data_IF_457734590138
#
_entry.id   IF_457734590138
#
_cell.length_a   1.000
_cell.length_b   1.000
_cell.length_c   1.000
_cell.angle_alpha   90.00
_cell.angle_beta   90.00
_cell.angle_gamma   90.00
#
_symmetry.space_group_name_H-M   'P 1'
#
loop_
_entity.id
_entity.type
_entity.pdbx_description
1 polymer ?
#
# COMPACT_ATOMS: atom_id res chain seq x y z
N UNK A 1 18.24 -3.70 2.92
CA UNK A 1 16.79 -3.75 1.73
C UNK A 1 16.37 -2.61 1.02
N UNK A 2 15.92 -1.70 2.41
CA UNK A 2 14.98 -0.58 1.78
C UNK A 2 16.06 0.23 0.63
N UNK A 3 17.43 0.49 0.82
CA UNK A 3 17.44 1.21 -0.82
C UNK A 3 17.54 0.55 -2.02
N UNK A 4 17.45 -0.98 -1.59
CA UNK A 4 17.61 -1.81 -3.02
C UNK A 4 16.03 -1.95 -3.32
N UNK A 5 14.92 -1.83 -2.81
CA UNK A 5 13.59 -1.74 -3.12
C UNK A 5 13.48 -0.07 -3.85
N UNK A 6 13.79 1.23 -3.30
CA UNK A 6 14.00 2.22 -3.71
C UNK A 6 14.67 2.32 -4.70
N UNK A 7 15.70 1.83 -5.27
CA UNK A 7 16.52 1.95 -6.61
C UNK A 7 15.97 0.84 -7.45
N UNK A 8 14.99 -0.08 -7.02
CA UNK A 8 14.12 -0.71 -8.26
C UNK A 8 13.04 0.17 -8.23
N UNK A 9 12.15 0.76 -7.95
CA UNK A 9 11.04 1.62 -7.82
C UNK A 9 11.47 2.77 -8.62
N UNK A 10 12.90 3.50 -8.56
CA UNK A 10 13.35 4.40 -9.49
C UNK A 10 13.31 3.80 -10.92
N UNK A 11 14.08 2.97 -10.91
CA UNK A 11 14.24 2.05 -12.44
C UNK A 11 12.55 2.20 -13.08
N UNK A 12 12.24 1.51 -12.42
CA UNK A 12 10.91 1.13 -12.78
C UNK A 12 10.39 2.51 -13.49
N UNK A 13 10.16 3.27 -12.14
CA UNK A 13 9.55 4.54 -13.06
C UNK A 13 10.51 5.65 -13.85
N UNK A 14 11.54 5.31 -14.31
CA UNK A 14 12.27 5.87 -15.33
C UNK A 14 12.18 4.90 -16.84
N UNK A 15 11.64 3.65 -16.98
CA UNK A 15 11.00 2.67 -17.43
C UNK A 15 9.49 3.08 -18.42
N UNK A 16 8.71 3.22 -16.99
CA UNK A 16 7.19 4.01 -17.31
C UNK A 16 7.46 5.18 -17.93
N UNK A 17 8.31 6.21 -18.00
CA UNK A 17 9.09 7.65 -18.07
C UNK A 17 9.48 7.02 -20.13
N UNK A 18 10.19 6.50 -20.27
CA UNK A 18 10.72 5.77 -21.24
C UNK A 18 9.61 5.13 -22.43
N UNK A 19 8.72 4.37 -21.86
CA UNK A 19 7.50 3.94 -22.42
C UNK A 19 6.12 4.81 -22.71
N UNK A 20 6.17 5.93 -21.77
CA UNK A 20 5.45 6.86 -22.16
C UNK A 20 5.65 8.15 -22.58
N UNK A 21 6.98 7.93 -23.13
CA UNK A 21 7.23 9.22 -23.65
C UNK A 21 7.16 10.63 -23.39
N UNK A 22 7.41 10.58 -21.80
CA UNK A 22 6.36 11.99 -21.15
C UNK A 22 5.21 12.01 -21.25
N UNK A 23 4.21 11.25 -21.75
CA UNK A 23 2.58 11.69 -22.18
C UNK A 23 2.57 11.83 -20.27
N UNK A 24 1.41 12.57 -20.55
CA UNK A 24 0.05 12.70 -19.37
C UNK A 24 -0.80 11.78 -20.07
N UNK A 25 -1.36 11.23 -19.02
CA UNK A 25 -3.01 10.74 -19.48
C UNK A 25 -3.94 11.57 -18.30
N UNK A 26 -4.71 12.93 -19.25
CA UNK A 26 -5.58 13.83 -18.54
C UNK A 26 -7.11 12.64 -18.88
N UNK A 27 -8.07 13.71 -17.72
CA UNK A 27 -9.41 12.91 -18.06
C UNK A 27 -9.92 12.79 -18.89
N UNK A 28 -9.80 13.63 -19.84
CA UNK A 28 -10.43 13.99 -21.50
C UNK A 28 -10.33 12.35 -22.12
N UNK A 29 -9.53 11.55 -21.62
CA UNK A 29 -8.50 10.12 -22.32
C UNK A 29 -9.44 9.18 -21.17
N UNK A 30 -9.71 9.27 -20.36
CA UNK A 30 -10.66 8.29 -19.60
C UNK A 30 -11.66 7.93 -19.26
N UNK A 31 -12.50 7.01 -19.63
CA UNK A 31 -14.27 6.86 -19.61
C UNK A 31 -14.89 7.08 -18.30
N UNK A 32 -15.91 7.84 -18.30
CA UNK A 32 -16.54 8.11 -16.99
C UNK A 32 -16.57 7.16 -16.17
N UNK A 33 -16.89 6.17 -16.76
CA UNK A 33 -17.31 4.57 -16.44
C UNK A 33 -16.13 4.45 -15.01
N UNK A 34 -15.30 4.49 -15.48
CA UNK A 34 -13.71 4.18 -14.78
C UNK A 34 -13.43 5.27 -13.95
N UNK A 35 -13.53 6.33 -13.65
CA UNK A 35 -13.79 8.18 -12.74
C UNK A 35 -14.86 7.42 -11.80
N UNK A 36 -16.25 7.08 -12.34
CA UNK A 36 -17.07 6.32 -11.53
C UNK A 36 -16.99 5.53 -10.28
N UNK A 37 -15.80 4.91 -10.72
CA UNK A 37 -15.86 3.63 -9.73
C UNK A 37 -14.96 4.74 -8.33
N UNK A 38 -14.16 5.42 -8.54
CA UNK A 38 -13.22 6.50 -7.14
C UNK A 38 -14.40 7.79 -6.58
N UNK A 39 -15.50 8.23 -7.30
CA UNK A 39 -16.61 9.20 -7.48
C UNK A 39 -17.88 8.47 -6.93
N UNK A 40 -18.30 8.02 -7.50
CA UNK A 40 -19.61 7.00 -7.24
C UNK A 40 -19.93 6.57 -5.15
N UNK A 41 -21.14 6.84 -5.20
CA UNK A 41 -21.41 6.85 -3.61
C UNK A 41 -22.13 6.04 -3.01
N UNK A 42 -21.85 4.86 -2.73
CA UNK A 42 -22.17 3.57 -2.16
C UNK A 42 -23.10 3.93 -0.47
N UNK A 43 -24.07 3.86 -0.20
CA UNK A 43 -24.64 4.04 0.65
C UNK A 43 -24.37 4.99 1.69
N UNK A 44 -24.34 6.14 0.38
CA UNK A 44 -24.13 7.68 0.81
C UNK A 44 -22.51 7.83 1.43
N UNK A 45 -21.58 6.97 1.54
CA UNK A 45 -19.92 6.75 1.55
C UNK A 45 -19.60 6.76 -0.06
N UNK A 46 -18.37 7.55 -0.33
CA UNK A 46 -17.37 7.71 -1.30
C UNK A 46 -17.01 6.23 -1.27
N UNK A 47 -16.69 5.48 -2.49
CA UNK A 47 -16.07 4.17 -2.76
C UNK A 47 -15.03 4.38 -2.32
N UNK A 48 -14.18 5.29 -2.44
CA UNK A 48 -12.76 5.02 -2.42
C UNK A 48 -12.80 4.51 -0.46
N UNK A 49 -13.50 5.25 0.08
CA UNK A 49 -13.69 4.77 1.77
C UNK A 49 -14.16 3.29 1.91
N UNK A 50 -15.12 2.92 0.95
CA UNK A 50 -15.45 1.56 1.35
C UNK A 50 -14.87 0.82 0.74
N UNK A 51 -14.15 0.53 0.20
CA UNK A 51 -12.78 0.12 -0.60
C UNK A 51 -11.53 -0.41 0.55
N UNK A 52 -11.11 1.17 1.24
CA UNK A 52 -10.39 1.31 1.92
C UNK A 52 -10.40 0.53 3.30
N UNK A 53 -11.63 0.14 4.01
CA UNK A 53 -12.23 -0.28 4.82
C UNK A 53 -12.21 -1.67 4.58
N UNK A 54 -13.25 -2.16 3.51
CA UNK A 54 -13.26 -3.49 2.86
C UNK A 54 -11.54 -4.09 3.15
N UNK A 55 -10.44 -3.33 2.28
CA UNK A 55 -9.51 -4.04 2.10
C UNK A 55 -8.66 -4.47 3.82
N UNK A 56 -8.79 -3.34 4.24
CA UNK A 56 -8.65 -3.40 5.91
C UNK A 56 -8.94 -4.50 6.09
N UNK A 57 -10.04 -4.90 6.38
CA UNK A 57 -11.06 -5.58 7.12
C UNK A 57 -10.46 -6.89 6.50
N UNK A 58 -10.40 -7.06 5.43
CA UNK A 58 -9.92 -8.45 4.79
C UNK A 58 -8.37 -8.62 5.12
N UNK A 59 -7.64 -7.51 5.02
CA UNK A 59 -6.14 -7.33 5.46
C UNK A 59 -5.97 -8.11 7.12
N UNK A 60 -7.50 -7.49 8.28
CA UNK A 60 -6.70 -8.08 9.57
C UNK A 60 -7.24 -9.48 9.72
N UNK A 61 -8.01 -9.66 8.76
CA UNK A 61 -8.79 -11.38 8.92
C UNK A 61 -7.72 -12.11 8.09
N UNK A 62 -7.14 -12.09 7.20
CA UNK A 62 -5.91 -12.79 6.76
C UNK A 62 -4.21 -12.48 7.47
N UNK A 63 -4.61 -11.67 8.16
CA UNK A 63 -3.35 -11.64 9.16
C UNK A 63 -3.47 -12.68 10.62
N UNK A 64 -4.62 -12.29 10.80
CA UNK A 64 -4.95 -12.82 12.15
C UNK A 64 -5.74 -14.35 12.28
N UNK A 65 -6.25 -14.58 11.23
CA UNK A 65 -6.95 -16.32 11.41
C UNK A 65 -6.42 -17.08 10.11
N UNK A 66 -5.60 -16.89 9.00
CA UNK A 66 -5.00 -17.46 8.34
C UNK A 66 -3.45 -17.71 8.51
N UNK A 67 -2.91 -18.77 8.30
CA UNK A 67 -1.85 -19.86 8.72
C UNK A 67 -0.90 -18.96 7.88
N UNK A 68 -0.88 -18.39 6.92
CA UNK A 68 0.14 -17.50 6.43
C UNK A 68 0.23 -16.51 6.65
N UNK A 69 -0.44 -15.72 7.21
CA UNK A 69 -0.60 -14.65 8.18
C UNK A 69 0.36 -14.42 9.36
N UNK A 70 -0.11 -15.62 10.03
CA UNK A 70 0.78 -15.82 10.96
C UNK A 70 2.06 -16.18 11.24
N UNK A 71 2.68 -16.84 9.45
CA UNK A 71 3.64 -17.32 9.25
C UNK A 71 4.66 -16.39 8.76
N UNK A 72 3.92 -15.12 8.54
CA UNK A 72 4.37 -13.68 8.13
C UNK A 72 5.14 -13.17 9.79
N UNK A 73 4.13 -12.92 10.61
CA UNK A 73 4.65 -12.38 11.96
C UNK A 73 5.78 -13.48 12.63
N UNK A 74 5.98 -14.59 12.18
CA UNK A 74 6.71 -15.78 12.79
C UNK A 74 8.37 -15.60 11.96
N UNK A 75 8.08 -15.57 10.57
CA UNK A 75 9.22 -15.10 10.02
C UNK A 75 10.08 -13.76 10.53
N UNK A 76 9.37 -12.77 9.96
CA UNK A 76 9.50 -11.38 10.52
C UNK A 76 9.89 -11.18 11.61
N UNK A 77 9.62 -11.92 12.57
CA UNK A 77 10.09 -12.16 14.12
C UNK A 77 11.61 -13.01 14.58
N UNK A 78 11.72 -14.11 14.41
CA UNK A 78 13.18 -14.40 13.89
C UNK A 78 12.86 -15.60 12.77
N UNK A 79 13.38 -15.64 11.85
CA UNK A 79 13.54 -16.26 10.61
C UNK A 79 14.72 -17.86 10.78
N UNK A 80 15.83 -17.57 11.32
CA UNK A 80 16.03 -19.22 11.73
C UNK A 80 14.79 -20.01 12.97
N UNK A 81 14.53 -19.57 13.65
CA UNK A 81 13.29 -20.05 14.69
C UNK A 81 12.06 -21.15 13.89
N UNK A 82 11.59 -19.73 12.32
CA UNK A 82 10.60 -20.35 12.03
C UNK A 82 11.38 -21.37 11.20
N UNK A 83 12.16 -21.42 10.53
CA UNK A 83 12.74 -22.37 9.73
C UNK A 83 12.88 -24.16 10.30
N UNK A 84 12.96 -23.60 11.83
CA UNK A 84 13.29 -24.87 12.48
C UNK A 84 12.04 -25.25 13.20
N UNK A 85 11.08 -24.25 13.18
CA UNK A 85 9.14 -24.88 13.16
C UNK A 85 9.17 -25.39 11.99
N UNK A 86 9.71 -25.76 10.69
CA UNK A 86 8.71 -26.01 9.67
C UNK A 86 8.38 -25.39 8.72
N UNK A 87 8.01 -23.70 8.91
CA UNK A 87 7.93 -22.89 8.28
C UNK A 87 8.82 -22.74 7.09
N UNK A 88 8.79 -22.29 5.34
CA UNK A 88 9.53 -22.08 4.83
C UNK A 88 9.55 -20.41 4.66
N UNK A 89 10.83 -19.94 5.25
CA UNK A 89 10.17 -18.60 5.32
C UNK A 89 10.36 -17.74 3.83
N UNK A 90 11.55 -18.77 2.80
CA UNK A 90 11.33 -17.83 0.79
C UNK A 90 9.98 -17.70 0.68
N UNK A 91 8.95 -18.80 0.53
CA UNK A 91 7.65 -19.07 0.15
C UNK A 91 6.86 -18.06 0.75
N UNK A 92 6.71 -18.02 2.28
CA UNK A 92 6.25 -16.89 3.09
C UNK A 92 6.43 -15.66 2.14
N UNK A 93 7.82 -14.97 2.49
CA UNK A 93 8.27 -13.73 1.73
C UNK A 93 8.26 -13.61 1.03
N UNK A 94 8.25 -14.58 -0.26
CA UNK A 94 7.69 -14.34 -1.86
C UNK A 94 6.01 -14.13 -1.63
N UNK A 95 4.79 -14.64 -0.81
CA UNK A 95 3.71 -14.32 -0.82
C UNK A 95 3.55 -13.22 0.10
N UNK A 96 4.12 -12.57 0.71
CA UNK A 96 3.89 -11.70 1.53
C UNK A 96 4.08 -10.32 0.31
N UNK A 97 5.35 -10.46 -0.37
CA UNK A 97 5.45 -9.34 -1.51
C UNK A 97 4.44 -9.26 -2.56
N UNK A 98 3.93 -10.55 -3.13
CA UNK A 98 2.93 -10.87 -4.43
C UNK A 98 1.47 -9.97 -3.50
N UNK A 99 1.17 -10.18 -2.67
CA UNK A 99 -0.07 -9.67 -1.54
C UNK A 99 0.14 -7.98 -1.62
N UNK A 100 1.47 -7.65 -1.03
CA UNK A 100 1.69 -6.12 -0.82
C UNK A 100 1.56 -5.59 -2.30
N UNK A 101 2.27 -6.23 -3.66
CA UNK A 101 2.29 -5.71 -5.03
C UNK A 101 0.79 -5.93 -5.45
N UNK A 102 -0.23 -6.29 -5.20
CA UNK A 102 -1.50 -6.39 -5.38
C UNK A 102 -2.07 -5.79 -5.21
N UNK A 103 -2.01 -5.37 -3.60
CA UNK A 103 -2.57 -3.99 -3.22
C UNK A 103 -2.14 -2.89 -3.46
N UNK A 104 -0.93 -2.57 -3.47
CA UNK A 104 0.14 -1.79 -4.36
C UNK A 104 -0.88 -1.18 -5.55
N UNK A 105 -0.47 -1.92 -6.50
CA UNK A 105 -1.25 -2.18 -7.49
C UNK A 105 -2.96 -1.60 -7.88
N UNK A 106 -3.51 -2.06 -6.80
CA UNK A 106 -5.10 -1.84 -6.21
C UNK A 106 -5.28 0.07 -6.25
N UNK A 107 -3.94 0.19 -5.05
CA UNK A 107 -4.23 1.42 -4.58
C UNK A 107 -3.92 2.92 -5.48
N UNK A 108 -2.75 2.51 -6.74
CA UNK A 108 -2.38 3.03 -7.92
C UNK A 108 -3.88 3.31 -8.77
N UNK A 109 -4.36 2.01 -8.94
CA UNK A 109 -5.60 2.32 -9.86
C UNK A 109 -6.50 3.24 -9.50
N UNK A 110 -7.04 3.30 -7.85
CA UNK A 110 -7.78 4.02 -7.05
C UNK A 110 -7.14 5.55 -7.38
N UNK A 111 -6.07 5.86 -6.94
CA UNK A 111 -5.14 7.05 -7.12
C UNK A 111 -5.39 7.55 -8.25
N UNK A 112 -5.29 7.11 -9.71
CA UNK A 112 -5.68 7.43 -11.09
C UNK A 112 -7.14 7.89 -10.97
N UNK A 113 -8.11 6.73 -10.79
CA UNK A 113 -9.47 7.52 -10.91
C UNK A 113 -10.06 8.55 -9.85
N UNK A 114 -9.15 9.03 -8.87
CA UNK A 114 -9.58 10.17 -7.95
C UNK A 114 -9.25 11.29 -8.83
N UNK A 115 -7.49 11.10 -8.90
CA UNK A 115 -7.34 12.70 -9.48
C UNK A 115 -7.66 13.06 -10.50
N UNK A 116 -8.20 11.47 -11.46
CA UNK A 116 -7.82 11.68 -13.55
C UNK A 116 -7.31 12.10 -14.27
N UNK A 117 -5.44 11.71 -13.74
CA UNK A 117 -4.01 12.12 -13.95
C UNK A 117 -3.38 10.98 -13.85
N UNK A 118 -2.79 10.61 -14.83
CA UNK A 118 -1.76 9.61 -15.24
C UNK A 118 -0.22 9.64 -15.39
N UNK A 119 0.54 10.50 -14.60
CA UNK A 119 1.59 10.69 -14.71
C UNK A 119 3.57 9.78 -14.73
N UNK A 120 3.87 9.70 -14.94
CA UNK A 120 5.03 8.63 -14.35
C UNK A 120 5.58 9.26 -12.72
N UNK A 121 5.92 10.33 -12.39
CA UNK A 121 5.59 11.05 -11.19
C UNK A 121 4.25 10.74 -10.31
N UNK A 122 3.52 10.60 -10.97
CA UNK A 122 2.17 10.34 -9.65
C UNK A 122 2.77 9.43 -8.45
N UNK A 123 2.68 9.98 -7.37
CA UNK A 123 3.19 9.48 -5.88
C UNK A 123 4.38 9.02 -5.91
N UNK A 124 5.32 10.29 -6.48
CA UNK A 124 6.27 10.22 -5.50
C UNK A 124 6.67 10.96 -4.63
N UNK A 125 7.67 10.06 -4.23
CA UNK A 125 7.84 10.10 -2.07
C UNK A 125 6.33 9.64 -1.71
N UNK A 126 5.61 9.30 -1.69
CA UNK A 126 4.36 8.90 -1.06
C UNK A 126 5.13 7.26 -0.02
N UNK A 127 5.96 6.22 -1.02
CA UNK A 127 6.30 5.61 -0.21
C UNK A 127 7.30 5.51 1.09
N UNK A 128 7.61 7.05 1.51
CA UNK A 128 8.20 7.45 3.00
C UNK A 128 7.30 7.45 3.46
N UNK A 129 5.97 8.02 2.99
CA UNK A 129 5.05 9.04 4.16
C UNK A 129 4.29 7.91 4.65
N UNK A 130 3.86 6.59 3.69
CA UNK A 130 3.45 5.29 4.13
C UNK A 130 4.28 4.37 5.24
N UNK A 131 5.64 4.68 5.08
CA UNK A 131 6.39 3.91 5.75
C UNK A 131 6.03 4.97 7.17
N UNK A 132 6.29 6.16 7.41
CA UNK A 132 6.01 6.68 8.41
C UNK A 132 4.95 7.02 9.26
N UNK A 133 3.83 6.64 8.23
CA UNK A 133 2.03 6.42 8.90
C UNK A 133 2.27 4.86 9.74
N UNK A 134 2.96 3.92 8.89
CA UNK A 134 3.30 2.08 9.46
C UNK A 134 3.83 2.23 10.84
N UNK A 135 4.98 3.46 10.95
CA UNK A 135 5.92 3.17 12.07
C UNK A 135 5.34 4.03 13.08
N UNK A 136 4.71 5.26 12.72
CA UNK A 136 3.71 5.64 13.87
C UNK A 136 2.19 4.62 14.61
N UNK A 137 1.98 4.03 14.09
CA UNK A 137 1.25 2.93 13.78
C UNK A 137 1.72 1.38 14.73
N UNK A 138 2.86 1.63 15.17
CA UNK A 138 3.52 1.07 15.88
C UNK A 138 4.04 -0.51 15.65
N UNK A 139 4.47 -0.22 13.76
CA UNK A 139 5.24 -1.57 13.57
C UNK A 139 5.91 -1.63 13.38
N UNK A 140 7.16 -2.17 13.78
CA UNK A 140 8.16 -2.60 13.62
C UNK A 140 8.97 -2.61 12.51
N UNK A 141 10.01 -1.78 11.68
CA UNK A 141 10.78 -1.71 10.63
C UNK A 141 11.71 -3.08 10.40
N UNK A 142 11.93 -4.01 11.38
CA UNK A 142 12.51 -4.76 11.72
C UNK A 142 11.72 -6.18 11.44
N UNK A 143 10.56 -5.82 11.07
CA UNK A 143 9.43 -7.38 10.97
C UNK A 143 8.91 -7.38 12.51
N UNK A 144 8.01 -8.55 12.33
CA UNK A 144 7.53 -9.85 13.19
C UNK A 144 6.41 -9.25 14.15
N UNK A 145 6.44 -7.84 14.39
CA UNK A 145 5.46 -7.37 15.35
C UNK A 145 4.73 -5.97 14.75
N UNK A 146 3.83 -5.77 15.33
CA UNK A 146 2.67 -4.79 14.50
C UNK A 146 0.99 -4.95 14.54
N UNK A 147 0.17 -4.01 14.87
CA UNK A 147 -1.32 -4.35 15.11
C UNK A 147 -2.14 -3.94 14.01
N UNK A 148 -2.89 -4.65 13.10
CA UNK A 148 -3.43 -3.52 11.82
C UNK A 148 -4.63 -2.36 12.86
N UNK A 149 -4.93 -2.32 13.74
CA UNK A 149 -5.71 -1.23 14.60
C UNK A 149 -4.68 -0.36 14.70
N UNK A 150 -3.28 -0.78 14.86
CA UNK A 150 -2.56 0.66 15.08
C UNK A 150 -1.89 1.13 13.71
N UNK A 151 -2.04 0.14 12.80
CA UNK A 151 -1.74 1.14 11.54
C UNK A 151 -2.56 1.86 11.15
N UNK A 152 -4.22 1.53 10.86
CA UNK A 152 -5.50 1.99 10.72
C UNK A 152 -4.96 3.53 11.68
N UNK A 153 -4.59 3.57 12.83
CA UNK A 153 -4.66 5.05 13.57
C UNK A 153 -3.35 5.91 13.39
N UNK A 154 -2.40 5.42 13.30
CA UNK A 154 -1.48 5.80 12.78
C UNK A 154 -1.78 6.85 10.97
N UNK A 155 -1.98 5.68 10.23
CA UNK A 155 -2.58 6.52 8.60
C UNK A 155 -3.49 7.67 9.29
N UNK A 156 -4.62 7.44 10.01
CA UNK A 156 -5.57 8.43 10.23
C UNK A 156 -4.74 9.90 10.74
N UNK A 157 -3.59 9.90 11.93
CA UNK A 157 -2.61 11.02 12.50
C UNK A 157 -1.95 11.23 11.99
N UNK A 158 -1.57 10.24 10.93
CA UNK A 158 -0.47 11.11 9.54
C UNK A 158 -1.34 11.85 8.78
N UNK A 159 -2.44 11.66 8.34
CA UNK A 159 -3.64 11.94 7.14
C UNK A 159 -3.55 13.21 7.73
N UNK A 160 -4.34 13.46 9.26
CA UNK A 160 -4.77 14.56 9.84
C UNK A 160 -3.55 15.86 9.83
N UNK A 161 -2.61 15.05 10.58
CA UNK A 161 -1.16 16.08 10.06
C UNK A 161 -0.70 16.52 8.41
N UNK A 162 -0.32 16.09 7.80
CA UNK A 162 -0.60 15.96 6.28
C UNK A 162 -1.26 17.86 5.78
N UNK A 163 -2.70 17.25 6.32
CA UNK A 163 -3.74 18.33 5.77
C UNK A 163 -3.74 19.36 6.59
N UNK A 164 -3.09 19.69 8.16
CA UNK A 164 -3.09 21.26 8.96
C UNK A 164 -1.84 21.36 8.36
N UNK A 165 -0.59 20.92 8.46
CA UNK A 165 0.70 21.87 8.05
C UNK A 165 0.17 22.61 7.01
N UNK A 166 -0.12 22.19 6.04
CA UNK A 166 -0.05 23.66 4.91
C UNK A 166 -1.04 24.27 5.04
N UNK A 167 -1.72 24.69 5.93
CA UNK A 167 -3.40 25.74 6.90
C UNK A 167 -2.48 26.72 7.91
N UNK A 168 -1.43 26.15 8.45
CA UNK A 168 -0.18 27.13 8.99
C UNK A 168 0.47 27.94 8.80
#
# INVERSE_FOLDING_TARGET
PLIGTLGVCDMLRGLVYVFSKGAWVGQGDMTQEFMSISTGKVFGINNLVFIAILITVMGYIFLQYFRNGRYMYAVGNNELSAKISGINPVRTKFLAYVINGMIAGLAGMLWICKFGNAQGESCSSYELNVIASVVLGGVFITGGSGKVGGVVLGVLLFGTLNNILPLI
#
